data_IF_571654368139
#
_entry.id   IF_571654368139
#
_cell.length_a   1.000
_cell.length_b   1.000
_cell.length_c   1.000
_cell.angle_alpha   90.00
_cell.angle_beta   90.00
_cell.angle_gamma   90.00
#
_symmetry.space_group_name_H-M   'P 1'
#
loop_
_entity.id
_entity.type
_entity.pdbx_description
1 polymer ?
#
# COMPACT_ATOMS: atom_id res chain seq x y z
N UNK A 1 -9.14 10.63 -0.09
CA UNK A 1 -8.14 9.66 0.30
C UNK A 1 -7.36 8.83 -0.74
N UNK A 2 -7.88 8.25 -1.71
CA UNK A 2 -6.86 7.59 -2.43
C UNK A 2 -6.19 8.21 -3.17
N UNK A 3 -6.77 9.59 -3.55
CA UNK A 3 -5.76 10.63 -4.56
C UNK A 3 -4.46 11.32 -3.15
N UNK A 4 -4.98 11.29 -1.89
CA UNK A 4 -4.35 11.99 -0.82
C UNK A 4 -2.52 10.94 -0.83
N UNK A 5 -3.29 9.85 -0.81
CA UNK A 5 -2.07 8.07 -1.03
C UNK A 5 -0.97 8.17 -2.09
N UNK A 6 -2.35 8.51 -3.33
CA UNK A 6 -1.07 8.98 -4.78
C UNK A 6 -0.14 10.00 -4.61
N UNK A 7 -0.33 11.26 -3.95
CA UNK A 7 0.48 12.31 -4.01
C UNK A 7 1.16 11.94 -2.96
N UNK A 8 1.41 11.10 -1.93
CA UNK A 8 2.45 11.04 -1.21
C UNK A 8 3.27 9.46 -1.64
N UNK A 9 2.45 8.93 -2.68
CA UNK A 9 3.50 7.70 -3.22
C UNK A 9 4.45 8.67 -4.22
N UNK A 10 3.83 9.71 -4.67
CA UNK A 10 4.98 10.52 -6.15
C UNK A 10 5.88 10.85 -4.78
N UNK A 11 6.21 11.41 -3.79
CA UNK A 11 6.49 12.14 -3.25
C UNK A 11 7.67 11.34 -2.91
N UNK A 12 7.56 10.12 -2.31
CA UNK A 12 8.63 8.71 -1.79
C UNK A 12 9.09 8.53 -3.48
N UNK A 13 8.59 8.84 -4.16
CA UNK A 13 9.15 7.86 -5.41
C UNK A 13 10.37 9.48 -5.99
N UNK A 14 10.10 10.57 -5.74
CA UNK A 14 11.03 11.60 -5.94
C UNK A 14 12.07 11.72 -4.62
N UNK A 15 11.58 11.15 -3.25
CA UNK A 15 13.04 11.02 -2.67
C UNK A 15 13.54 10.08 -2.53
N UNK A 16 12.93 9.16 -3.33
CA UNK A 16 14.18 8.08 -3.43
C UNK A 16 14.81 8.32 -4.92
N UNK A 17 14.24 9.11 -6.31
CA UNK A 17 15.25 9.55 -7.22
C UNK A 17 16.13 10.50 -6.78
N UNK A 18 16.23 11.40 -5.62
CA UNK A 18 16.91 12.27 -5.34
C UNK A 18 18.50 11.40 -4.58
N UNK A 19 18.16 10.42 -3.71
CA UNK A 19 19.25 9.32 -3.42
C UNK A 19 19.91 8.92 -4.00
N UNK A 20 19.56 8.46 -5.47
CA UNK A 20 19.82 7.68 -6.50
C UNK A 20 20.83 8.76 -7.12
N UNK A 21 20.36 10.07 -7.52
CA UNK A 21 21.37 10.94 -8.09
C UNK A 21 22.36 11.70 -7.04
N UNK A 22 21.94 11.95 -6.28
CA UNK A 22 22.98 12.17 -4.63
C UNK A 22 23.99 11.49 -4.33
N UNK A 23 24.07 10.22 -4.78
CA UNK A 23 25.31 9.09 -4.14
C UNK A 23 26.52 9.13 -5.52
N UNK A 24 26.52 10.03 -6.97
CA UNK A 24 27.56 9.89 -7.45
C UNK A 24 28.26 8.96 -7.46
N UNK A 25 27.61 8.15 -8.18
CA UNK A 25 28.11 6.50 -8.06
C UNK A 25 29.07 6.43 -9.53
N UNK A 26 30.28 6.59 -8.63
CA UNK A 26 31.34 5.86 -9.82
C UNK A 26 30.85 4.13 -9.21
N UNK A 27 31.17 3.97 -10.68
CA UNK A 27 30.20 2.47 -10.90
C UNK A 27 31.37 1.60 -10.39
N UNK A 28 31.90 1.10 -9.70
CA UNK A 28 33.39 0.16 -9.18
C UNK A 28 32.40 -0.72 -7.99
N UNK A 29 31.83 -0.17 -7.35
CA UNK A 29 31.40 -1.58 -6.15
C UNK A 29 29.69 -1.73 -5.96
N UNK A 30 28.90 -1.04 -6.73
CA UNK A 30 27.40 -0.88 -6.15
C UNK A 30 26.87 -2.24 -6.46
N UNK A 31 27.05 -3.59 -6.04
CA UNK A 31 25.47 -4.54 -6.15
C UNK A 31 24.32 -4.50 -5.36
N UNK A 32 24.20 -3.70 -4.55
CA UNK A 32 23.14 -3.35 -3.65
C UNK A 32 21.97 -2.24 -4.21
N UNK A 33 22.99 -1.48 -4.79
CA UNK A 33 21.61 -0.29 -5.08
C UNK A 33 21.32 -0.57 -6.48
N UNK A 34 22.03 -1.20 -7.63
CA UNK A 34 21.51 -2.11 -8.80
C UNK A 34 20.23 -2.90 -8.90
N UNK A 35 20.64 -3.78 -7.83
CA UNK A 35 19.43 -4.76 -6.89
C UNK A 35 18.39 -3.95 -6.85
N UNK A 36 18.53 -2.62 -6.00
CA UNK A 36 17.25 -2.08 -5.42
C UNK A 36 16.99 -1.07 -6.85
N UNK A 37 16.99 -0.79 -7.83
CA UNK A 37 16.52 0.18 -8.83
C UNK A 37 15.45 -0.84 -9.54
N UNK A 38 16.47 -1.87 -9.95
CA UNK A 38 15.67 -3.63 -10.80
C UNK A 38 14.60 -3.72 -9.77
N UNK A 39 14.35 -4.47 -8.35
CA UNK A 39 13.64 -4.16 -7.91
C UNK A 39 12.34 -3.51 -7.78
N UNK A 40 12.60 -1.84 -7.90
CA UNK A 40 11.90 -1.01 -7.50
C UNK A 40 11.02 -0.68 -9.02
N UNK A 41 11.95 -0.98 -9.88
CA UNK A 41 11.34 -1.15 -11.41
C UNK A 41 9.95 -2.23 -11.33
N UNK A 42 10.48 -3.44 -11.24
CA UNK A 42 9.12 -4.54 -11.43
C UNK A 42 8.53 -4.61 -10.30
N UNK A 43 8.37 -3.78 -9.04
CA UNK A 43 7.23 -3.61 -8.50
C UNK A 43 6.48 -2.41 -8.84
N UNK A 44 7.43 -0.92 -9.50
CA UNK A 44 5.90 -0.57 -10.14
C UNK A 44 5.17 -0.72 -11.17
N UNK A 45 5.72 -2.01 -11.66
CA UNK A 45 5.10 -2.47 -13.16
C UNK A 45 4.67 -3.25 -12.72
N UNK A 46 4.45 -3.88 -11.22
CA UNK A 46 3.39 -5.12 -10.91
C UNK A 46 2.19 -4.32 -10.12
N UNK A 47 2.62 -2.70 -9.18
CA UNK A 47 1.52 -1.96 -8.79
C UNK A 47 0.49 -1.14 -10.11
N UNK A 48 1.44 -1.28 -11.76
CA UNK A 48 0.34 -0.68 -12.50
C UNK A 48 -0.34 -1.55 -13.37
N UNK A 49 -0.02 -2.88 -12.92
CA UNK A 49 -0.93 -4.02 -13.60
C UNK A 49 -1.94 -4.21 -12.68
N UNK A 50 -2.26 -4.25 -11.51
CA UNK A 50 -3.10 -4.24 -10.37
C UNK A 50 -4.31 -3.33 -10.44
N UNK A 51 -4.02 -1.94 -10.82
CA UNK A 51 -4.81 -1.24 -11.28
C UNK A 51 -5.75 -0.92 -12.08
N UNK A 52 -5.79 -2.30 -12.84
CA UNK A 52 -6.82 -2.81 -13.85
C UNK A 52 -8.52 -2.75 -13.03
N UNK A 53 -9.17 -1.73 -13.21
CA UNK A 53 -10.54 -0.88 -12.41
C UNK A 53 -11.08 -2.10 -11.56
N UNK A 54 -10.92 -2.52 -10.58
CA UNK A 54 -12.28 -3.59 -10.07
C UNK A 54 -13.82 -2.02 -10.01
N UNK A 55 -14.50 -2.32 -10.34
CA UNK A 55 -15.96 -2.08 -9.94
C UNK A 55 -16.09 -2.46 -8.14
N UNK A 56 -15.67 -3.05 -7.45
CA UNK A 56 -15.85 -3.34 -5.89
C UNK A 56 -15.46 -2.66 -5.30
N UNK A 57 -15.82 -1.33 -4.78
CA UNK A 57 -14.88 -1.04 -3.74
C UNK A 57 -14.23 -1.41 -2.85
N UNK A 58 -14.88 -2.98 -2.02
CA UNK A 58 -14.00 -3.49 -0.78
C UNK A 58 -12.87 -4.10 -1.51
N UNK A 59 -12.61 -4.68 -2.78
CA UNK A 59 -11.76 -5.41 -3.66
C UNK A 59 -10.79 -3.93 -3.98
N UNK A 60 -10.65 -3.02 -3.78
CA UNK A 60 -10.12 -1.77 -4.26
C UNK A 60 -9.21 -1.32 -3.01
N UNK A 61 -9.92 -1.35 -1.58
CA UNK A 61 -9.21 -1.38 -0.47
C UNK A 61 -8.62 -2.58 -0.18
N UNK A 62 -8.49 -3.72 -0.64
CA UNK A 62 -8.39 -4.58 0.05
C UNK A 62 -6.45 -4.87 -1.14
N UNK A 63 -7.00 -4.67 -2.17
CA UNK A 63 -6.07 -4.41 -2.76
C UNK A 63 -4.67 -2.67 -2.49
N UNK A 64 -5.20 -2.18 -2.37
CA UNK A 64 -4.36 -1.37 -1.53
C UNK A 64 -3.78 -1.23 -0.72
N UNK A 65 -4.62 -2.27 0.56
CA UNK A 65 -4.46 -2.80 1.76
C UNK A 65 -2.48 -3.66 1.43
N UNK A 66 -2.89 -4.12 0.69
CA UNK A 66 -1.59 -5.61 -0.11
C UNK A 66 -0.43 -4.68 -1.01
N UNK A 67 -0.82 -3.48 -1.65
CA UNK A 67 0.25 -2.21 -2.27
C UNK A 67 0.91 -2.23 -0.70
N UNK A 68 0.50 -1.27 0.53
CA UNK A 68 0.96 -0.71 1.51
C UNK A 68 2.16 -1.41 2.14
N UNK A 69 1.34 -2.92 2.38
CA UNK A 69 2.16 -4.05 2.76
C UNK A 69 3.33 -4.67 2.35
N UNK A 70 3.19 -4.38 0.90
CA UNK A 70 4.09 -4.90 0.29
C UNK A 70 5.34 -4.09 0.13
N UNK A 71 5.02 -2.23 0.57
CA UNK A 71 5.80 -1.41 0.08
C UNK A 71 6.67 -1.65 1.68
N UNK A 72 6.27 -1.53 2.52
CA UNK A 72 6.66 -2.17 3.97
C UNK A 72 7.48 -2.75 3.79
N UNK A 73 7.41 -4.16 3.56
CA UNK A 73 8.28 -5.34 3.41
C UNK A 73 8.97 -4.82 2.57
N UNK A 74 9.51 -4.12 1.80
CA UNK A 74 10.18 -3.79 0.62
C UNK A 74 11.10 -3.09 1.13
N UNK A 75 10.92 -1.59 1.99
CA UNK A 75 11.93 -0.73 2.63
C UNK A 75 12.05 -1.26 3.80
N UNK A 76 11.55 -1.88 4.23
CA UNK A 76 12.10 -3.18 5.72
C UNK A 76 13.72 -3.76 5.27
N UNK A 77 13.27 -4.46 3.99
CA UNK A 77 14.60 -5.08 2.94
C UNK A 77 15.76 -4.64 3.02
N UNK A 78 15.59 -3.30 2.11
CA UNK A 78 16.42 -2.14 1.97
C UNK A 78 17.10 -2.14 3.15
N UNK A 79 16.34 -0.96 4.45
CA UNK A 79 16.75 -1.09 5.85
C UNK A 79 17.59 -1.67 6.10
N UNK A 80 17.69 -3.01 6.22
CA UNK A 80 18.74 -3.96 6.60
C UNK A 80 20.03 -4.39 6.14
N UNK A 81 20.21 -4.01 4.81
CA UNK A 81 21.11 -3.94 3.90
C UNK A 81 21.80 -2.57 3.97
N UNK A 82 21.56 -1.46 4.35
CA UNK A 82 22.35 -0.05 4.15
C UNK A 82 23.24 -0.46 5.59
N UNK A 83 24.44 0.34 5.10
CA UNK A 83 25.32 0.75 6.07
C UNK A 83 25.31 2.21 6.77
N UNK A 84 24.67 3.24 5.96
CA UNK A 84 24.62 4.50 6.41
C UNK A 84 23.86 4.82 7.27
N UNK A 85 23.49 5.65 8.42
CA UNK A 85 22.72 6.09 9.86
C UNK A 85 21.62 7.15 8.84
N UNK A 86 21.91 7.81 7.57
CA UNK A 86 20.98 8.45 7.31
C UNK A 86 20.26 8.28 6.02
N UNK A 87 20.76 6.87 5.65
CA UNK A 87 19.99 6.63 4.34
C UNK A 87 18.89 5.62 5.36
N UNK A 88 19.07 4.82 5.84
CA UNK A 88 18.19 3.60 7.10
C UNK A 88 17.30 4.96 7.56
N UNK A 89 17.30 6.18 8.53
CA UNK A 89 16.43 7.03 9.12
C UNK A 89 15.47 7.09 7.72
N UNK A 90 16.25 7.05 6.27
CA UNK A 90 14.74 7.73 5.32
C UNK A 90 13.81 6.61 5.29
N UNK A 91 14.66 5.49 5.17
CA UNK A 91 13.84 4.31 4.75
C UNK A 91 12.90 3.68 6.21
N UNK A 92 13.20 3.71 7.77
CA UNK A 92 12.55 3.97 8.67
C UNK A 92 11.17 4.85 8.58
N UNK A 93 11.73 6.41 8.06
CA UNK A 93 10.79 7.13 7.65
C UNK A 93 9.65 6.96 6.93
N UNK A 94 9.85 5.97 5.72
CA UNK A 94 9.18 5.28 4.85
C UNK A 94 8.29 4.25 4.75
N UNK A 95 8.57 3.84 5.86
CA UNK A 95 7.90 2.01 6.22
C UNK A 95 6.86 2.89 7.26
N UNK A 96 7.36 3.71 8.22
CA UNK A 96 6.38 4.45 9.18
C UNK A 96 4.97 5.02 7.80
N UNK A 97 5.30 5.97 6.89
CA UNK A 97 4.25 6.38 6.34
C UNK A 97 3.42 5.28 5.25
N UNK A 98 4.28 4.35 5.42
CA UNK A 98 3.41 3.08 3.90
C UNK A 98 2.34 2.06 4.89
N UNK A 99 2.77 1.89 6.54
CA UNK A 99 2.38 1.72 7.97
C UNK A 99 0.90 2.37 8.04
N UNK A 100 1.10 3.69 8.16
CA UNK A 100 0.25 4.86 7.93
C UNK A 100 -0.86 4.86 6.57
N UNK A 101 -0.94 4.59 5.68
CA UNK A 101 -1.28 4.31 4.75
C UNK A 101 -2.40 3.03 4.74
N UNK A 102 -1.34 1.79 4.96
CA UNK A 102 -1.97 0.16 5.49
C UNK A 102 -3.38 0.90 6.34
N UNK A 103 -2.89 1.48 8.15
CA UNK A 103 -3.99 1.67 8.59
C UNK A 103 -5.07 2.27 8.50
N UNK A 104 -5.14 3.13 7.88
CA UNK A 104 -6.36 4.33 6.88
C UNK A 104 -7.19 3.32 5.79
N UNK A 105 -6.12 2.39 5.13
CA UNK A 105 -7.30 1.36 4.03
C UNK A 105 -8.37 0.48 5.25
N UNK A 106 -7.20 -0.04 6.01
CA UNK A 106 -7.72 -1.04 7.00
C UNK A 106 -9.07 -0.73 7.50
N UNK A 107 -8.88 0.55 8.22
CA UNK A 107 -10.02 1.28 9.10
C UNK A 107 -11.00 1.14 8.09
N UNK A 108 -10.78 1.88 6.85
CA UNK A 108 -12.08 2.24 5.91
C UNK A 108 -12.69 0.77 5.29
N UNK A 109 -11.52 0.01 5.59
CA UNK A 109 -12.37 -1.35 4.52
C UNK A 109 -13.15 -2.30 6.08
N UNK A 110 -13.18 -1.56 7.23
CA UNK A 110 -13.72 -2.02 8.31
C UNK A 110 -14.95 -1.81 8.22
N UNK A 111 -14.92 -0.01 8.08
CA UNK A 111 -16.24 0.01 8.22
C UNK A 111 -17.21 -0.14 7.16
N UNK A 112 -16.52 0.07 5.97
CA UNK A 112 -17.58 -0.48 4.82
C UNK A 112 -17.73 -1.80 4.91
N UNK A 113 -17.20 -2.58 5.29
CA UNK A 113 -17.52 -4.03 5.36
C UNK A 113 -18.55 -4.75 6.12
N UNK A 114 -19.09 -3.64 7.63
CA UNK A 114 -19.32 -3.83 8.80
C UNK A 114 -20.74 -3.20 8.64
N UNK A 115 -20.58 -1.77 7.73
CA UNK A 115 -22.24 -1.22 7.37
C UNK A 115 -22.72 -1.69 6.57
N UNK A 116 -22.23 -2.54 5.25
CA UNK A 116 -22.73 -3.34 4.45
C UNK A 116 -23.67 -4.58 5.06
N UNK A 117 -23.04 -5.34 6.07
CA UNK A 117 -23.80 -6.13 6.85
C UNK A 117 -24.86 -5.55 7.85
N UNK A 118 -25.23 -4.35 7.83
CA UNK A 118 -26.36 -3.95 8.37
C UNK A 118 -28.00 -3.62 7.51
N UNK A 119 -26.74 -2.93 6.49
CA UNK A 119 -28.16 -2.52 5.13
C UNK A 119 -28.23 -3.99 4.56
N UNK A 120 -27.91 -5.44 4.31
CA UNK A 120 -28.22 -6.95 4.23
C UNK A 120 -29.19 -6.98 5.25
N UNK A 121 -29.40 -6.94 6.52
CA UNK A 121 -29.74 -7.01 7.91
C UNK A 121 -30.84 -6.74 7.47
N UNK A 122 -31.20 -5.07 7.13
CA UNK A 122 -32.85 -4.35 7.07
C UNK A 122 -33.46 -5.31 5.88
N UNK A 123 -32.81 -4.73 4.89
CA UNK A 123 -33.63 -5.66 3.52
C UNK A 123 -33.73 -6.85 3.00
N UNK A 124 -33.41 -8.00 4.10
CA UNK A 124 -33.61 -9.48 4.10
C UNK A 124 -34.64 -9.54 5.13
N UNK A 125 -34.26 -8.89 6.41
CA UNK A 125 -34.86 -9.52 7.05
C UNK A 125 -36.59 -9.22 7.45
N UNK A 126 -37.15 -9.12 6.46
CA UNK A 126 -38.77 -8.35 6.17
C UNK A 126 -39.22 -10.08 5.82
N UNK A 127 -38.68 -11.09 5.29
CA UNK A 127 -38.95 -12.49 4.82
C UNK A 127 -39.10 -13.58 5.72
N UNK A 128 -39.60 -13.63 7.06
CA UNK A 128 -40.30 -14.98 6.91
C UNK A 128 -40.85 -14.37 8.41
N UNK A 129 -42.39 -14.03 8.40
CA UNK A 129 -43.57 -13.30 9.37
C UNK A 129 -44.85 -14.34 9.10
N UNK A 130 -45.09 -15.55 7.91
CA UNK A 130 -46.01 -16.03 7.64
C UNK A 130 -46.43 -17.09 8.96
N UNK A 131 -47.31 -16.21 10.05
CA UNK A 131 -48.05 -16.68 10.93
C UNK A 131 -48.76 -17.93 10.69
N UNK A 132 -48.13 -19.03 10.80
CA UNK A 132 -49.19 -19.83 10.65
C UNK A 132 -50.69 -19.85 12.12
N UNK A 133 -52.08 -20.45 11.58
CA UNK A 133 -53.01 -20.70 12.32
C UNK A 133 -53.72 -18.77 12.36
N UNK A 134 -54.75 -18.70 11.53
CA UNK A 134 -55.67 -17.82 11.90
C UNK A 134 -57.00 -17.79 10.31
#
# INVERSE_FOLDING_TARGET
>A
MFQVITEDEKRHLEMLSQIFKGLNITITDVSPMKNIKTIFEAMRDKMMERVEATSDELEAFKIAMQMEKEGVEFYKKISSELQTDKEKALFERLIKEEQQHYDIFANTYFFLSNTGNWFMWEEHSIVDGGTPWA
#
